data_IF_888814094114
#
_entry.id   IF_888814094114
#
_cell.length_a   1.000
_cell.length_b   1.000
_cell.length_c   1.000
_cell.angle_alpha   90.00
_cell.angle_beta   90.00
_cell.angle_gamma   90.00
#
_symmetry.space_group_name_H-M   'P 1'
#
loop_
_entity.id
_entity.type
_entity.pdbx_description
1 polymer ?
#
# COMPACT_ATOMS: atom_id res chain seq x y z
N UNK A 1 -17.83 27.27 51.61
CA UNK A 1 -18.93 26.51 51.55
C UNK A 1 -19.45 26.05 49.93
N UNK A 2 -19.53 24.57 50.07
CA UNK A 2 -20.37 23.71 50.64
C UNK A 2 -21.45 23.97 50.47
N UNK A 3 -22.87 23.32 49.42
CA UNK A 3 -23.11 22.17 49.14
C UNK A 3 -23.78 21.81 47.86
N UNK A 4 -23.49 20.87 46.66
CA UNK A 4 -24.76 20.00 46.79
C UNK A 4 -25.95 20.04 46.06
N UNK A 5 -26.23 20.02 44.90
CA UNK A 5 -27.51 18.78 44.36
C UNK A 5 -27.19 18.71 42.96
N UNK A 6 -26.95 17.21 42.73
CA UNK A 6 -27.63 16.29 42.80
C UNK A 6 -28.85 15.67 41.95
N UNK A 7 -28.86 14.49 41.14
CA UNK A 7 -29.61 14.38 40.76
C UNK A 7 -29.42 14.58 39.08
N UNK A 8 -28.86 13.26 37.55
CA UNK A 8 -29.44 12.23 37.59
C UNK A 8 -28.94 11.17 36.84
N UNK A 9 -27.96 9.79 37.34
CA UNK A 9 -27.42 9.06 36.50
C UNK A 9 -28.76 8.86 34.79
N UNK A 10 -28.90 9.08 34.16
CA UNK A 10 -28.98 7.88 32.50
C UNK A 10 -28.13 7.52 32.47
N UNK A 11 -28.22 6.40 33.04
CA UNK A 11 -27.90 4.99 32.41
C UNK A 11 -29.07 4.75 30.89
N UNK A 12 -28.43 4.31 29.92
CA UNK A 12 -29.03 3.60 28.76
C UNK A 12 -29.26 4.68 27.68
N UNK A 13 -28.69 5.11 26.43
CA UNK A 13 -28.19 4.19 25.18
C UNK A 13 -26.80 3.76 24.94
N UNK A 14 -26.49 2.54 24.92
CA UNK A 14 -25.35 2.02 24.32
C UNK A 14 -26.23 1.58 22.93
N UNK A 15 -26.30 3.11 21.74
CA UNK A 15 -26.40 2.38 20.51
C UNK A 15 -25.30 1.90 20.19
N UNK A 16 -25.52 0.94 19.72
CA UNK A 16 -24.02 0.08 18.65
C UNK A 16 -24.62 1.20 17.58
N UNK A 17 -23.32 1.61 17.43
CA UNK A 17 -22.76 2.44 16.08
C UNK A 17 -23.19 0.89 14.69
N UNK A 18 -24.31 0.98 13.85
CA UNK A 18 -23.82 -0.28 13.05
C UNK A 18 -23.24 0.45 12.02
N UNK A 19 -22.00 0.11 11.76
CA UNK A 19 -20.94 0.15 10.99
C UNK A 19 -21.81 0.01 9.32
N UNK A 20 -22.17 0.69 8.66
CA UNK A 20 -22.67 -0.08 7.72
C UNK A 20 -21.61 -1.15 6.96
N UNK A 21 -22.32 -2.65 6.96
CA UNK A 21 -21.54 -3.81 6.51
C UNK A 21 -21.25 -3.44 5.23
N UNK A 22 -20.18 -3.13 5.26
CA UNK A 22 -19.51 -3.21 3.48
C UNK A 22 -19.60 -4.40 3.11
N UNK A 23 -20.86 -4.54 2.16
CA UNK A 23 -21.58 -5.79 1.05
C UNK A 23 -20.15 -6.23 0.61
N UNK A 24 -20.02 -7.56 1.21
CA UNK A 24 -18.81 -8.15 0.15
C UNK A 24 -19.42 -8.32 -1.14
N UNK A 25 -18.66 -7.82 -1.85
CA UNK A 25 -18.94 -8.51 -3.15
C UNK A 25 -18.22 -9.74 -3.40
N UNK A 26 -18.65 -10.82 -3.05
CA UNK A 26 -17.99 -12.38 -3.06
C UNK A 26 -18.15 -12.32 -4.69
N UNK A 27 -16.99 -12.17 -5.27
CA UNK A 27 -16.14 -12.95 -6.32
C UNK A 27 -16.24 -14.39 -6.71
N UNK A 28 -17.83 -15.27 -6.92
CA UNK A 28 -17.92 -16.26 -7.51
C UNK A 28 -17.16 -16.89 -8.61
N UNK A 29 -15.81 -17.50 -8.64
CA UNK A 29 -15.04 -17.95 -9.70
C UNK A 29 -16.08 -19.00 -10.19
N UNK A 30 -16.01 -19.11 -11.41
CA UNK A 30 -17.06 -20.01 -12.42
C UNK A 30 -15.68 -21.48 -12.63
N UNK A 31 -15.94 -22.15 -12.32
CA UNK A 31 -14.89 -23.53 -12.48
C UNK A 31 -14.96 -23.65 -14.01
N UNK A 32 -15.73 -23.11 -14.64
CA UNK A 32 -15.77 -23.68 -16.18
C UNK A 32 -15.35 -22.36 -17.18
N UNK A 33 -14.90 -21.47 -16.31
CA UNK A 33 -14.17 -20.19 -17.33
C UNK A 33 -13.01 -20.74 -17.32
N UNK A 34 -12.47 -21.81 -16.88
CA UNK A 34 -10.71 -22.19 -16.83
C UNK A 34 -10.23 -23.07 -18.11
N UNK A 35 -11.06 -23.35 -18.56
CA UNK A 35 -10.92 -24.48 -20.29
C UNK A 35 -10.24 -24.27 -20.95
N UNK A 36 -8.66 -23.21 -20.30
CA UNK A 36 -7.44 -22.85 -21.73
C UNK A 36 -6.44 -22.58 -20.63
N UNK A 37 -5.74 -24.22 -20.44
CA UNK A 37 -4.22 -24.16 -19.42
C UNK A 37 -4.03 -22.75 -18.65
N UNK A 38 -4.97 -22.23 -18.03
CA UNK A 38 -4.52 -21.27 -16.46
C UNK A 38 -4.25 -22.34 -15.57
N UNK A 39 -3.52 -23.61 -15.55
CA UNK A 39 -3.24 -23.76 -14.61
C UNK A 39 -2.63 -22.90 -13.63
N UNK A 40 -2.49 -23.20 -12.38
CA UNK A 40 -2.34 -21.72 -11.40
C UNK A 40 -1.13 -22.52 -10.88
N UNK A 41 -0.36 -22.08 -11.96
CA UNK A 41 0.81 -22.77 -11.88
C UNK A 41 1.47 -21.62 -10.26
N UNK A 42 1.62 -22.18 -9.18
CA UNK A 42 2.27 -21.96 -8.26
C UNK A 42 3.44 -22.34 -8.34
N UNK A 43 4.34 -21.37 -9.47
CA UNK A 43 5.68 -22.05 -9.56
C UNK A 43 6.54 -21.52 -8.29
N UNK A 44 6.73 -23.22 -7.83
CA UNK A 44 7.19 -23.80 -7.06
C UNK A 44 8.50 -23.50 -7.42
N UNK A 45 9.23 -22.79 -6.94
CA UNK A 45 10.62 -23.01 -7.84
C UNK A 45 11.43 -21.56 -7.03
N UNK A 46 12.73 -21.61 -7.08
CA UNK A 46 13.82 -20.45 -6.00
C UNK A 46 13.53 -18.80 -7.62
N UNK A 47 13.09 -19.43 -8.88
CA UNK A 47 13.13 -17.77 -9.91
C UNK A 47 11.54 -17.59 -9.38
N UNK A 48 10.71 -17.69 -8.14
CA UNK A 48 9.22 -17.47 -8.16
C UNK A 48 9.49 -15.56 -7.27
N UNK A 49 10.39 -15.46 -6.99
CA UNK A 49 10.95 -14.41 -6.53
C UNK A 49 10.97 -13.47 -7.48
N UNK A 50 12.21 -13.94 -7.60
CA UNK A 50 12.46 -13.15 -9.40
C UNK A 50 11.18 -13.08 -10.54
N UNK A 51 10.40 -13.84 -10.37
CA UNK A 51 9.58 -13.32 -11.58
C UNK A 51 8.44 -12.21 -11.00
N UNK A 52 8.26 -12.26 -9.71
CA UNK A 52 7.38 -11.57 -9.07
C UNK A 52 7.86 -10.03 -9.16
N UNK A 53 8.84 -9.69 -9.06
CA UNK A 53 9.55 -8.34 -8.89
C UNK A 53 9.98 -8.38 -10.48
N UNK A 54 10.06 -9.05 -11.27
CA UNK A 54 10.15 -8.89 -13.18
C UNK A 54 8.62 -8.28 -13.25
N UNK A 55 7.83 -8.47 -12.57
CA UNK A 55 6.36 -7.94 -13.12
C UNK A 55 5.86 -7.09 -12.62
N UNK A 56 6.83 -6.81 -10.90
CA UNK A 56 6.24 -5.52 -10.32
C UNK A 56 7.25 -4.20 -11.08
N UNK A 57 8.13 -4.69 -12.12
CA UNK A 57 8.87 -3.60 -12.65
C UNK A 57 8.21 -3.29 -14.13
N UNK A 58 7.35 -4.50 -14.89
CA UNK A 58 6.31 -4.09 -15.76
C UNK A 58 5.53 -3.45 -14.76
N UNK A 59 4.42 -3.46 -14.52
CA UNK A 59 3.45 -2.47 -13.35
C UNK A 59 4.30 -1.14 -13.41
N UNK A 60 5.18 -0.94 -12.66
CA UNK A 60 6.05 0.22 -12.61
C UNK A 60 6.50 1.19 -13.76
N UNK A 61 6.77 0.26 -14.89
CA UNK A 61 6.93 1.15 -16.16
C UNK A 61 5.43 1.50 -16.95
N UNK A 62 4.10 0.34 -16.54
CA UNK A 62 3.32 0.74 -17.04
C UNK A 62 2.23 1.75 -16.31
N UNK A 63 3.12 2.01 -15.25
CA UNK A 63 2.03 2.99 -13.97
C UNK A 63 0.97 1.94 -13.76
N UNK A 64 0.97 0.69 -13.48
CA UNK A 64 -0.34 0.31 -12.71
C UNK A 64 0.03 -0.26 -11.03
N UNK A 65 -0.95 0.11 -10.49
CA UNK A 65 -1.02 -0.30 -9.08
C UNK A 65 -0.15 0.42 -8.53
N UNK A 66 0.43 1.87 -8.91
CA UNK A 66 1.60 2.61 -8.43
C UNK A 66 0.48 3.41 -7.51
N UNK A 67 0.82 3.83 -6.10
CA UNK A 67 0.29 4.20 -5.08
C UNK A 67 0.99 5.90 -4.45
N UNK A 68 2.13 5.90 -4.62
CA UNK A 68 3.21 7.05 -4.72
C UNK A 68 3.63 7.33 -6.20
N UNK A 69 4.48 8.35 -5.85
CA UNK A 69 5.19 9.19 -6.75
C UNK A 69 6.29 9.84 -5.93
N UNK A 70 7.17 9.31 -5.91
CA UNK A 70 8.39 10.23 -5.37
C UNK A 70 8.85 11.24 -6.37
N UNK A 71 9.03 12.48 -5.82
CA UNK A 71 9.67 13.60 -6.54
C UNK A 71 11.29 13.71 -6.06
N UNK A 72 12.10 13.76 -6.69
CA UNK A 72 13.16 14.01 -6.62
C UNK A 72 13.94 15.25 -7.18
N UNK A 73 14.89 16.76 -7.46
CA UNK A 73 15.15 17.73 -8.35
C UNK A 73 13.81 17.93 -9.19
N UNK A 74 13.03 17.78 -8.91
CA UNK A 74 11.17 17.91 -9.57
C UNK A 74 11.06 16.83 -11.00
N UNK A 75 12.17 15.70 -10.66
CA UNK A 75 11.73 14.29 -11.23
C UNK A 75 11.04 13.46 -10.50
N UNK A 76 10.24 12.79 -11.51
CA UNK A 76 8.74 12.39 -10.81
C UNK A 76 8.91 10.75 -11.28
N UNK A 77 8.54 9.82 -9.79
CA UNK A 77 8.95 8.26 -9.81
C UNK A 77 8.01 7.68 -9.41
N UNK A 78 6.87 7.52 -10.41
CA UNK A 78 5.87 6.50 -9.86
C UNK A 78 6.11 4.91 -9.20
N UNK A 79 6.13 5.13 -8.06
CA UNK A 79 6.34 3.71 -7.64
C UNK A 79 5.32 3.08 -6.63
N UNK A 80 5.85 2.05 -6.11
CA UNK A 80 4.01 0.79 -5.25
C UNK A 80 5.17 1.22 -3.44
N UNK A 81 4.48 1.50 -2.74
CA UNK A 81 5.03 1.82 -1.37
C UNK A 81 5.59 0.69 -0.73
N UNK A 82 4.52 -0.43 -1.41
CA UNK A 82 4.71 -1.80 -0.83
C UNK A 82 6.01 -2.44 -1.08
N UNK A 83 6.69 -2.41 -2.38
CA UNK A 83 8.08 -2.43 -2.50
C UNK A 83 8.73 -1.81 -2.24
N UNK A 84 8.68 -0.45 -2.34
CA UNK A 84 9.74 0.85 -1.36
C UNK A 84 9.92 0.40 -0.16
N UNK A 85 8.55 -0.08 0.75
CA UNK A 85 8.45 0.02 2.43
C UNK A 85 9.17 -1.97 2.38
N UNK A 86 9.17 -2.84 1.68
CA UNK A 86 10.26 -4.20 1.80
C UNK A 86 12.07 -3.50 1.72
N UNK A 87 12.16 -3.15 0.68
CA UNK A 87 13.32 -2.69 0.51
C UNK A 87 13.69 -2.10 1.65
N UNK A 88 13.24 -1.22 2.17
CA UNK A 88 13.74 0.02 2.88
C UNK A 88 12.91 0.22 3.66
N UNK A 89 14.28 0.34 4.90
CA UNK A 89 13.50 0.71 6.72
C UNK A 89 12.98 2.30 6.71
N UNK A 90 13.41 3.25 5.54
CA UNK A 90 13.34 4.14 5.78
C UNK A 90 12.42 4.64 5.20
N UNK A 91 11.42 4.04 3.84
CA UNK A 91 9.93 4.03 3.25
C UNK A 91 9.45 3.27 3.97
N UNK A 92 9.64 2.10 4.86
CA UNK A 92 8.35 1.64 5.91
C UNK A 92 8.02 2.55 6.62
N UNK A 93 9.21 3.25 7.28
CA UNK A 93 8.49 4.16 8.56
C UNK A 93 7.84 5.34 7.95
N UNK A 94 7.51 5.79 6.77
CA UNK A 94 7.59 7.08 6.23
C UNK A 94 6.21 6.74 6.25
N UNK A 95 5.70 5.34 5.46
CA UNK A 95 5.06 4.81 4.80
C UNK A 95 3.64 4.39 5.80
N UNK A 96 3.82 3.34 6.82
CA UNK A 96 3.73 2.84 7.53
C UNK A 96 3.01 3.62 8.92
N UNK A 97 3.38 4.83 9.52
CA UNK A 97 3.41 5.78 10.80
C UNK A 97 2.31 6.29 9.91
N UNK A 98 1.74 7.23 11.13
CA UNK A 98 0.73 8.11 11.27
C UNK A 98 0.57 9.70 10.53
N UNK A 99 1.74 9.70 10.12
CA UNK A 99 2.41 10.88 9.79
C UNK A 99 1.77 11.44 8.27
N UNK A 100 1.34 13.00 8.10
CA UNK A 100 0.95 13.07 7.08
C UNK A 100 0.88 12.79 5.90
N UNK A 101 2.35 12.88 5.48
CA UNK A 101 3.44 12.11 4.31
C UNK A 101 2.94 10.39 4.07
N UNK A 102 2.66 9.81 5.24
CA UNK A 102 2.25 8.26 4.96
C UNK A 102 0.50 8.50 4.22
N UNK A 103 0.11 9.92 4.28
CA UNK A 103 -1.02 9.61 3.25
C UNK A 103 -1.38 10.74 1.73
N UNK A 104 0.07 10.95 2.19
CA UNK A 104 0.06 11.58 0.49
C UNK A 104 0.68 10.81 -0.96
N UNK A 105 -0.05 11.47 -2.10
CA UNK A 105 0.53 10.69 -3.17
C UNK A 105 1.83 11.02 -3.53
N UNK A 106 1.84 12.32 -3.80
CA UNK A 106 3.09 13.07 -3.74
C UNK A 106 4.10 13.05 -3.16
N UNK A 107 5.08 12.21 -2.70
CA UNK A 107 6.16 12.55 -2.13
C UNK A 107 8.03 13.49 -2.44
N UNK A 108 7.71 14.83 -2.11
CA UNK A 108 9.55 15.68 -2.27
C UNK A 108 10.43 14.46 -1.28
N UNK A 109 11.79 14.48 -1.97
CA UNK A 109 12.95 14.09 -1.34
C UNK A 109 13.84 14.73 -1.47
N UNK A 110 14.23 15.63 -1.11
CA UNK A 110 15.36 16.96 -0.63
C UNK A 110 16.41 16.43 -0.44
N UNK A 111 17.97 16.32 -0.96
CA UNK A 111 19.16 16.45 -0.53
C UNK A 111 19.36 14.63 -1.02
N UNK A 112 19.30 14.51 -2.43
CA UNK A 112 19.54 13.78 -3.43
C UNK A 112 19.36 13.79 -4.69
N UNK A 113 20.38 13.01 -5.19
CA UNK A 113 19.94 13.84 -6.72
C UNK A 113 19.25 12.32 -7.49
N UNK A 114 18.58 13.46 -8.63
CA UNK A 114 17.73 12.51 -9.08
C UNK A 114 18.35 10.94 -9.53
N UNK A 115 19.34 11.03 -10.10
CA UNK A 115 19.99 9.79 -10.83
C UNK A 115 20.10 8.67 -9.77
N UNK A 116 20.67 9.48 -8.42
CA UNK A 116 20.61 7.92 -7.46
C UNK A 116 19.51 7.38 -6.92
N UNK A 117 18.17 8.55 -7.10
CA UNK A 117 17.01 7.73 -6.80
C UNK A 117 16.74 7.12 -8.14
N UNK A 118 17.22 7.06 -9.00
CA UNK A 118 17.11 6.13 -10.58
C UNK A 118 17.87 4.57 -10.45
N UNK A 119 18.90 4.75 -9.88
CA UNK A 119 19.49 3.61 -9.65
C UNK A 119 19.42 3.07 -8.38
N UNK A 120 18.65 3.81 -7.49
CA UNK A 120 18.27 2.77 -6.23
C UNK A 120 16.93 2.17 -6.48
N UNK A 121 15.56 2.70 -7.64
CA UNK A 121 14.73 2.37 -7.98
C UNK A 121 14.99 1.00 -8.97
N UNK A 122 16.16 1.14 -9.57
CA UNK A 122 16.35 0.17 -10.85
C UNK A 122 16.95 -1.23 -9.41
N UNK A 123 17.96 -0.76 -8.78
CA UNK A 123 18.23 -2.09 -7.67
C UNK A 123 16.71 -2.31 -7.03
N UNK A 124 16.15 -1.60 -6.90
CA UNK A 124 14.86 -2.07 -6.06
C UNK A 124 13.56 -3.33 -7.07
N UNK A 125 13.44 -2.82 -8.19
CA UNK A 125 12.56 -3.25 -8.93
C UNK A 125 13.66 -4.39 -9.98
N UNK A 126 14.71 -4.90 -9.69
CA UNK A 126 15.95 -5.98 -10.43
C UNK A 126 16.62 -6.61 -10.04
N UNK A 127 16.62 -6.31 -8.66
CA UNK A 127 17.76 -7.10 -7.77
C UNK A 127 18.90 -6.76 -7.63
#
# INVERSE_FOLDING_TARGET
>A
MVLILGRRLNREDLGVRDSPATKRKVFEMDPKSLTGHEFFDFSSGSSHAENILQIFNEFRDSRLFTDVIICVEGKEFPCHRAVLSACSSYFRAMFCNDHRESREMLVEINGILAEAMECFLQYVYTG
#
